data_IF_389239335836
#
_entry.id   IF_389239335836
#
_cell.length_a   1.000
_cell.length_b   1.000
_cell.length_c   1.000
_cell.angle_alpha   90.00
_cell.angle_beta   90.00
_cell.angle_gamma   90.00
#
_symmetry.space_group_name_H-M   'P 1'
#
loop_
_entity.id
_entity.type
_entity.pdbx_description
1 polymer ?
#
# COMPACT_ATOMS: atom_id res chain seq x y z
N UNK A 1 7.82 -3.35 -8.72
CA UNK A 1 8.32 -2.63 -8.80
C UNK A 1 8.60 -2.62 -10.31
N UNK A 2 8.90 -1.40 -10.38
CA UNK A 2 9.47 -1.04 -12.28
C UNK A 2 10.65 -1.71 -13.02
N UNK A 3 10.32 -2.59 -13.97
CA UNK A 3 11.82 -3.27 -14.27
C UNK A 3 12.10 -2.86 -15.62
N UNK A 4 11.43 -1.77 -16.32
CA UNK A 4 11.86 -1.42 -17.86
C UNK A 4 12.11 -0.29 -17.32
N UNK A 5 13.33 -0.35 -16.53
CA UNK A 5 14.19 1.07 -16.60
C UNK A 5 15.40 0.63 -17.71
N UNK A 6 15.46 1.39 -18.94
CA UNK A 6 16.83 1.97 -19.67
C UNK A 6 17.79 1.94 -18.85
N UNK A 7 19.28 1.14 -19.21
CA UNK A 7 20.37 1.62 -18.56
C UNK A 7 20.86 3.12 -18.10
N UNK A 8 20.66 3.55 -19.47
CA UNK A 8 20.86 4.86 -19.44
C UNK A 8 20.37 6.08 -18.96
N UNK A 9 19.09 5.74 -18.71
CA UNK A 9 18.15 6.34 -17.76
C UNK A 9 18.37 6.22 -16.28
N UNK A 10 18.98 4.60 -15.68
CA UNK A 10 19.60 4.79 -14.45
C UNK A 10 19.81 6.03 -14.24
N UNK A 11 19.91 6.13 -12.52
CA UNK A 11 20.52 6.75 -11.41
C UNK A 11 20.72 6.51 -10.23
N UNK A 12 20.71 5.11 -10.07
CA UNK A 12 20.79 4.56 -8.59
C UNK A 12 22.41 4.54 -8.63
N UNK A 13 23.51 4.82 -8.44
CA UNK A 13 24.83 3.87 -8.56
C UNK A 13 24.69 2.62 -8.29
N UNK A 14 24.22 2.20 -6.96
CA UNK A 14 24.46 0.85 -6.83
C UNK A 14 23.77 -0.37 -7.93
N UNK A 15 22.48 0.16 -8.60
CA UNK A 15 21.98 -0.25 -9.63
C UNK A 15 22.81 -0.63 -10.90
N UNK A 16 23.37 0.94 -11.43
CA UNK A 16 24.02 0.84 -12.74
C UNK A 16 25.42 -0.12 -12.07
N UNK A 17 26.20 -0.20 -10.99
CA UNK A 17 27.38 -0.91 -10.86
C UNK A 17 27.35 -2.88 -10.78
N UNK A 18 25.84 -3.12 -10.51
CA UNK A 18 25.85 -4.39 -10.88
C UNK A 18 24.40 -4.75 -11.56
N UNK A 19 24.31 -3.69 -12.89
CA UNK A 19 23.62 -4.14 -14.24
C UNK A 19 24.08 -5.06 -14.64
N UNK A 20 23.20 -6.10 -15.48
CA UNK A 20 21.73 -6.13 -15.72
C UNK A 20 21.24 -7.77 -14.17
N UNK A 21 22.49 -8.18 -13.16
CA UNK A 21 21.83 -8.69 -12.27
C UNK A 21 20.99 -7.83 -11.04
N UNK A 22 21.22 -6.58 -10.83
CA UNK A 22 20.80 -5.87 -10.29
C UNK A 22 20.21 -4.91 -10.17
N UNK A 23 18.54 -4.04 -10.47
CA UNK A 23 18.38 -2.89 -10.82
C UNK A 23 18.56 -1.96 -9.68
N UNK A 24 18.79 -2.40 -8.71
CA UNK A 24 19.02 -0.71 -8.01
C UNK A 24 17.49 -0.77 -7.28
N UNK A 25 17.52 0.84 -6.79
CA UNK A 25 16.22 0.77 -5.95
C UNK A 25 16.01 2.18 -6.92
N UNK A 26 15.82 2.66 -8.36
CA UNK A 26 15.20 3.39 -8.70
C UNK A 26 13.92 3.03 -9.05
N UNK A 27 13.87 1.61 -9.60
CA UNK A 27 12.86 0.77 -9.40
C UNK A 27 11.41 1.06 -8.74
N UNK A 28 11.97 1.58 -7.75
CA UNK A 28 10.73 2.15 -6.42
C UNK A 28 10.92 3.86 -6.35
N UNK A 29 11.56 4.51 -7.71
CA UNK A 29 11.72 5.71 -7.55
C UNK A 29 11.11 6.68 -8.55
N UNK A 30 10.40 6.10 -9.70
CA UNK A 30 10.08 6.05 -10.80
C UNK A 30 9.13 7.52 -10.34
N UNK A 31 8.94 8.65 -10.72
CA UNK A 31 7.59 9.43 -10.54
C UNK A 31 6.34 8.76 -10.22
N UNK A 32 5.85 9.70 -9.64
CA UNK A 32 4.54 9.40 -9.41
C UNK A 32 3.71 10.05 -10.49
N UNK A 33 2.48 9.02 -10.62
CA UNK A 33 1.12 9.41 -12.23
C UNK A 33 0.62 10.77 -11.24
N UNK A 34 -0.12 11.42 -11.62
CA UNK A 34 -1.68 11.75 -10.96
C UNK A 34 -2.61 11.74 -11.50
N UNK A 35 -2.25 11.84 -13.60
CA UNK A 35 -4.01 11.42 -14.32
C UNK A 35 -3.34 10.74 -15.53
N UNK A 36 -3.61 10.25 -16.13
CA UNK A 36 -2.74 9.02 -16.86
C UNK A 36 -3.13 9.96 -18.35
N UNK A 37 -4.29 10.90 -18.61
CA UNK A 37 -4.27 11.93 -19.43
C UNK A 37 -3.21 13.09 -19.91
N UNK A 38 -2.56 13.17 -18.46
CA UNK A 38 -1.59 13.88 -19.00
C UNK A 38 -0.19 14.08 -19.25
N UNK A 39 0.24 14.96 -19.76
CA UNK A 39 1.68 14.44 -20.69
C UNK A 39 2.59 14.03 -19.34
N UNK A 40 3.62 13.23 -18.94
CA UNK A 40 4.20 13.02 -17.85
C UNK A 40 3.38 12.58 -16.78
N UNK A 41 2.27 11.98 -16.94
CA UNK A 41 1.19 11.64 -15.99
C UNK A 41 1.00 12.53 -15.34
N UNK A 42 1.12 13.79 -15.48
CA UNK A 42 0.93 14.75 -14.34
C UNK A 42 2.08 15.42 -13.66
N UNK A 43 3.17 14.56 -13.79
CA UNK A 43 3.90 14.73 -12.68
C UNK A 43 5.02 16.35 -12.73
N UNK A 44 5.26 16.61 -14.14
CA UNK A 44 5.97 17.56 -14.51
C UNK A 44 5.37 18.18 -15.77
N UNK A 45 5.69 19.68 -15.85
CA UNK A 45 5.60 20.32 -17.23
C UNK A 45 6.65 20.20 -18.32
N UNK A 46 7.18 19.42 -17.44
CA UNK A 46 8.52 19.12 -18.47
C UNK A 46 8.34 18.32 -20.02
N UNK A 47 8.86 18.05 -20.66
CA UNK A 47 8.69 16.58 -21.54
C UNK A 47 9.63 15.74 -21.05
N UNK A 48 10.48 15.71 -20.33
CA UNK A 48 11.20 14.41 -19.57
C UNK A 48 10.91 14.86 -18.01
N UNK A 49 11.81 13.95 -17.28
CA UNK A 49 11.67 13.49 -15.57
C UNK A 49 13.40 12.74 -15.51
N UNK A 50 13.66 13.12 -14.11
CA UNK A 50 14.60 12.33 -13.81
C UNK A 50 14.99 10.84 -13.60
N UNK A 51 14.04 10.52 -13.53
CA UNK A 51 13.69 8.84 -13.73
C UNK A 51 12.60 8.86 -14.80
N UNK A 52 12.54 7.84 -15.51
CA UNK A 52 11.01 7.66 -16.78
C UNK A 52 9.89 7.34 -15.78
N UNK A 53 8.72 7.64 -16.72
CA UNK A 53 7.16 7.16 -16.06
C UNK A 53 7.39 5.77 -16.48
N UNK A 54 6.64 5.38 -15.22
CA UNK A 54 6.28 3.69 -15.96
C UNK A 54 5.08 3.69 -16.20
N UNK A 55 4.93 2.83 -17.70
CA UNK A 55 3.77 2.52 -18.56
C UNK A 55 2.87 1.91 -17.38
N UNK A 56 3.14 0.88 -16.84
CA UNK A 56 2.33 0.27 -15.79
C UNK A 56 1.60 1.40 -14.58
N UNK A 57 2.40 2.20 -14.19
CA UNK A 57 2.08 3.16 -13.26
C UNK A 57 0.75 4.25 -14.06
N UNK A 58 0.86 4.41 -15.11
CA UNK A 58 -0.16 5.01 -15.90
C UNK A 58 -1.45 4.83 -15.76
N UNK A 59 -1.40 3.58 -15.72
CA UNK A 59 -2.62 2.51 -15.72
C UNK A 59 -3.18 3.00 -13.92
N UNK A 60 -2.78 3.39 -13.35
CA UNK A 60 -2.82 3.07 -11.64
C UNK A 60 -2.88 4.90 -11.34
N UNK A 61 -3.08 5.64 -12.30
CA UNK A 61 -2.77 7.34 -11.98
C UNK A 61 -3.60 7.73 -10.72
N UNK A 62 -3.09 8.61 -9.78
CA UNK A 62 -3.63 8.52 -8.10
C UNK A 62 -4.84 9.52 -8.23
N UNK A 63 -4.97 10.51 -9.12
CA UNK A 63 -6.24 10.67 -9.49
C UNK A 63 -7.34 10.13 -9.88
N UNK A 64 -6.98 9.52 -11.09
CA UNK A 64 -8.42 8.54 -12.03
C UNK A 64 -8.90 7.31 -11.22
N UNK A 65 -7.46 7.00 -9.79
CA UNK A 65 -7.98 5.96 -9.06
C UNK A 65 -8.95 6.32 -7.92
N UNK A 66 -8.72 7.79 -7.56
CA UNK A 66 -9.68 8.45 -6.75
C UNK A 66 -10.90 8.45 -6.93
N UNK A 67 -11.51 8.64 -8.43
CA UNK A 67 -12.26 8.39 -9.13
C UNK A 67 -13.41 7.81 -8.83
N UNK A 68 -12.10 6.56 -9.34
CA UNK A 68 -12.91 5.57 -9.61
C UNK A 68 -13.24 4.60 -7.99
N UNK A 69 -14.84 4.39 -7.73
CA UNK A 69 -15.32 3.90 -6.65
C UNK A 69 -15.11 3.07 -6.39
N UNK A 70 -14.46 1.72 -7.34
CA UNK A 70 -14.28 0.70 -7.40
C UNK A 70 -12.68 0.38 -6.66
N UNK A 71 -11.97 1.30 -6.77
CA UNK A 71 -10.30 1.44 -6.93
C UNK A 71 -10.17 1.11 -5.03
N UNK A 72 -8.51 0.78 -5.71
CA UNK A 72 -7.68 0.30 -4.43
C UNK A 72 -7.53 1.61 -3.58
N UNK A 73 -7.74 2.48 -4.28
CA UNK A 73 -7.26 4.24 -3.73
C UNK A 73 -8.91 3.99 -2.38
N UNK A 74 -9.69 3.84 -2.94
CA UNK A 74 -11.39 4.45 -2.27
C UNK A 74 -11.69 3.12 -1.56
N UNK A 75 -11.16 1.70 -1.33
CA UNK A 75 -11.07 0.89 -0.65
C UNK A 75 -10.07 0.93 0.52
N UNK A 76 -8.98 1.38 0.10
CA UNK A 76 -7.89 1.70 0.94
C UNK A 76 -8.48 3.59 2.21
N UNK A 77 -8.83 4.39 1.50
CA UNK A 77 -9.47 5.50 2.16
C UNK A 77 -11.08 5.40 3.26
N UNK A 78 -11.57 4.07 2.36
CA UNK A 78 -12.98 3.77 3.53
C UNK A 78 -12.31 2.99 4.64
N UNK A 79 -11.32 2.23 4.42
CA UNK A 79 -11.31 1.60 5.66
C UNK A 79 -10.08 2.49 6.62
N UNK A 80 -9.35 3.65 5.99
CA UNK A 80 -8.76 4.18 6.89
C UNK A 80 -10.10 5.28 7.40
N UNK A 81 -10.89 5.75 7.41
CA UNK A 81 -12.25 6.07 8.04
C UNK A 81 -12.83 5.34 8.49
N UNK A 82 -12.70 3.92 8.43
CA UNK A 82 -13.43 3.52 9.44
C UNK A 82 -12.56 2.79 10.23
N UNK A 83 -10.92 2.50 10.32
CA UNK A 83 -10.05 2.76 11.30
C UNK A 83 -9.98 3.74 12.29
N UNK A 84 -10.08 4.60 11.51
CA UNK A 84 -10.31 6.31 12.69
C UNK A 84 -11.29 6.28 14.07
N UNK A 85 -12.43 5.48 13.54
CA UNK A 85 -13.60 5.22 14.55
C UNK A 85 -13.27 4.20 15.13
N UNK A 86 -12.53 3.30 15.63
CA UNK A 86 -11.93 1.96 16.09
C UNK A 86 -11.10 2.33 17.24
N UNK A 87 -11.45 2.56 18.60
CA UNK A 87 -10.96 2.55 19.61
C UNK A 87 -9.89 1.57 19.73
N UNK A 88 -10.14 0.71 19.75
CA UNK A 88 -8.83 -0.70 20.19
C UNK A 88 -7.49 -0.44 19.07
N UNK A 89 -7.98 0.31 18.04
CA UNK A 89 -6.66 0.66 16.98
C UNK A 89 -5.86 2.08 16.91
N UNK A 90 -6.94 3.49 17.64
CA UNK A 90 -6.61 4.58 17.87
C UNK A 90 -6.10 5.03 18.85
N UNK A 91 -6.61 4.61 20.12
CA UNK A 91 -6.35 5.26 21.63
C UNK A 91 -5.18 4.11 21.93
N UNK A 92 -5.38 2.95 21.95
CA UNK A 92 -4.49 2.34 22.63
C UNK A 92 -3.79 1.55 21.50
N UNK A 93 -2.57 1.17 22.83
CA UNK A 93 -0.83 0.47 22.01
C UNK A 93 -0.87 -0.48 22.60
N UNK A 94 -2.41 -1.45 23.14
CA UNK A 94 -1.79 -2.94 23.63
C UNK A 94 -2.85 -3.61 22.59
N UNK A 95 -1.92 -5.37 22.75
CA UNK A 95 -2.24 -6.09 21.98
C UNK A 95 -2.15 -7.46 22.40
N UNK A 96 -2.88 -8.28 22.14
CA UNK A 96 -2.67 -10.28 22.55
C UNK A 96 -1.33 -10.46 22.33
N UNK A 97 -1.04 -11.54 22.45
CA UNK A 97 0.36 -12.23 21.85
C UNK A 97 -0.76 -12.70 20.08
N UNK A 98 0.34 -13.29 19.41
CA UNK A 98 -0.24 -13.17 17.80
C UNK A 98 -0.45 -14.64 18.09
N UNK A 99 -1.44 -15.43 17.74
CA UNK A 99 -1.95 -16.63 17.36
C UNK A 99 -2.08 -16.57 15.91
N UNK A 100 -2.15 -17.91 15.37
CA UNK A 100 -2.39 -18.07 14.09
C UNK A 100 -1.67 -19.52 13.68
N UNK A 101 -1.08 -19.80 12.18
CA UNK A 101 -0.53 -20.62 11.41
C UNK A 101 0.52 -19.89 10.52
N UNK A 102 0.57 -20.80 9.61
CA UNK A 102 1.80 -20.50 8.37
C UNK A 102 1.21 -19.24 7.40
N UNK A 103 0.10 -19.38 7.20
CA UNK A 103 -0.69 -18.48 6.47
C UNK A 103 -1.67 -17.65 7.19
N UNK A 104 -1.78 -17.64 8.30
CA UNK A 104 -2.60 -16.50 9.12
C UNK A 104 -1.81 -16.00 9.94
N UNK A 105 -2.39 -14.69 10.10
CA UNK A 105 -2.34 -13.60 11.61
C UNK A 105 -3.14 -13.40 12.32
N UNK A 106 -3.52 -13.80 13.66
CA UNK A 106 -4.31 -13.20 14.19
C UNK A 106 -3.78 -12.52 15.52
N UNK A 107 -4.36 -11.46 15.81
CA UNK A 107 -4.25 -10.95 17.18
C UNK A 107 -5.50 -10.11 17.56
N UNK A 108 -5.90 -9.76 19.04
CA UNK A 108 -6.78 -8.48 19.88
C UNK A 108 -6.17 -7.28 19.69
N UNK A 109 -6.58 -6.32 19.26
CA UNK A 109 -6.61 -4.93 19.56
C UNK A 109 -7.09 -4.48 20.60
N UNK A 110 -6.67 -3.95 21.94
CA UNK A 110 -7.23 -3.71 23.14
C UNK A 110 -7.37 -2.19 23.62
N UNK A 111 -8.38 -1.45 23.81
CA UNK A 111 -8.51 -0.54 24.08
C UNK A 111 -9.67 -0.88 25.77
N UNK A 112 -9.59 0.47 26.42
CA UNK A 112 -10.77 0.33 27.62
C UNK A 112 -12.44 0.30 27.41
N UNK A 113 -12.35 0.62 25.94
CA UNK A 113 -14.28 0.34 25.57
C UNK A 113 -14.50 -0.53 24.27
N UNK A 114 -12.91 -1.06 23.78
CA UNK A 114 -13.09 -1.94 22.67
C UNK A 114 -12.51 -3.21 22.43
N UNK A 115 -12.33 -4.56 22.35
CA UNK A 115 -11.49 -5.18 21.76
C UNK A 115 -11.71 -5.72 20.00
N UNK A 116 -10.63 -5.57 19.62
CA UNK A 116 -10.97 -5.84 18.22
C UNK A 116 -10.32 -6.92 17.73
N UNK A 117 -10.72 -8.08 17.30
CA UNK A 117 -9.84 -9.14 17.00
C UNK A 117 -9.68 -9.03 15.50
N UNK A 118 -8.55 -8.68 15.09
CA UNK A 118 -7.76 -8.60 13.78
C UNK A 118 -6.84 -10.06 13.56
N UNK A 119 -7.77 -10.47 12.10
CA UNK A 119 -7.23 -11.69 11.43
C UNK A 119 -6.85 -11.07 9.94
N UNK A 120 -5.56 -12.17 9.56
CA UNK A 120 -4.80 -11.39 8.21
C UNK A 120 -4.94 -13.18 7.80
N UNK A 121 -5.34 -13.49 6.51
CA UNK A 121 -5.43 -14.90 6.07
C UNK A 121 -4.72 -14.57 4.65
N UNK A 122 -3.55 -15.11 4.63
CA UNK A 122 -2.51 -14.73 3.02
C UNK A 122 -3.02 -15.85 1.87
N UNK A 123 -3.41 -16.87 2.30
CA UNK A 123 -4.11 -17.67 1.45
C UNK A 123 -5.30 -17.51 0.60
N UNK A 124 -6.65 -16.58 1.51
CA UNK A 124 -7.52 -16.17 0.77
C UNK A 124 -7.36 -14.01 0.90
N UNK A 125 -5.53 -13.62 0.90
CA UNK A 125 -6.01 -12.86 0.74
C UNK A 125 -6.55 -11.42 0.67
N UNK A 126 -7.69 -11.91 2.88
CA UNK A 126 -8.37 -11.37 3.30
C UNK A 126 -8.15 -11.03 5.07
N UNK A 127 -8.38 -9.85 4.91
CA UNK A 127 -8.49 -9.39 6.35
C UNK A 127 -9.97 -9.18 6.80
N UNK A 128 -10.10 -9.40 8.22
CA UNK A 128 -11.77 -9.52 8.77
C UNK A 128 -10.85 -8.66 10.19
N UNK A 129 -12.04 -7.47 10.69
CA UNK A 129 -12.01 -7.38 11.92
C UNK A 129 -13.24 -7.16 12.57
N UNK A 130 -13.31 -7.97 14.02
CA UNK A 130 -14.46 -8.25 14.58
C UNK A 130 -14.44 -7.84 15.79
N UNK A 131 -15.46 -7.26 16.45
CA UNK A 131 -15.53 -7.02 17.88
C UNK A 131 -16.19 -8.35 18.52
N UNK A 132 -14.85 -8.53 20.01
CA UNK A 132 -14.68 -9.32 20.69
C UNK A 132 -15.46 -8.70 21.69
N UNK A 133 -17.43 -9.27 22.03
CA UNK A 133 -17.59 -9.59 22.75
C UNK A 133 -17.68 -10.64 23.50
N UNK A 134 -17.33 -10.19 24.90
CA UNK A 134 -16.87 -11.03 26.56
C UNK A 134 -18.44 -11.72 26.58
N UNK A 135 -19.33 -12.53 26.36
CA UNK A 135 -20.46 -13.36 26.64
C UNK A 135 -20.27 -12.68 27.95
N UNK A 136 -21.50 -12.54 28.49
CA UNK A 136 -21.66 -11.95 30.14
C UNK A 136 -21.90 -13.72 30.23
N UNK A 137 -20.71 -13.92 31.05
CA UNK A 137 -20.79 -15.70 31.67
C UNK A 137 -20.85 -15.24 33.39
#
# INVERSE_FOLDING_TARGET
DVTDIDFDKMKDPWGINFYPEFLGRDTCRTPMVWEKSKPMGGFTSANDSWLPISKSHLEKAGLDMAKNEGSIYNKFSSFLKWRKQQPAMMTANNMSSIAGGPAEIIFDRISKTQILRCKFDFELVKATFEEVTHGTS
#
